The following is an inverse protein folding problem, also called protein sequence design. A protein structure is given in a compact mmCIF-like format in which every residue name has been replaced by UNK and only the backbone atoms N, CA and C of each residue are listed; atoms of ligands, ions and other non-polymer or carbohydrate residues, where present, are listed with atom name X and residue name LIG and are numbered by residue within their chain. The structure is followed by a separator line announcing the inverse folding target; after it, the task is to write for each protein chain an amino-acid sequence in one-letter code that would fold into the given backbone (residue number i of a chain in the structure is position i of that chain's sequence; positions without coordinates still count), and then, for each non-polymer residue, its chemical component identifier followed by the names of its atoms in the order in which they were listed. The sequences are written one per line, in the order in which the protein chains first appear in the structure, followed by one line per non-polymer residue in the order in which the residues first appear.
data_IF_111539151753
#
_entry.id   IF_111539151753
#
_cell.length_a   1.000
_cell.length_b   1.000
_cell.length_c   1.000
_cell.angle_alpha   90.00
_cell.angle_beta   90.00
_cell.angle_gamma   90.00
#
_symmetry.space_group_name_H-M   'P 1'
#
loop_
_entity.id
_entity.type
_entity.pdbx_description
1 polymer ?
#
# COMPACT_ATOMS: atom_id res chain seq x y z
N UNK A 1 26.39 -4.43 12.08
CA UNK A 1 25.35 -3.84 11.86
C UNK A 1 24.25 -3.45 13.40
N UNK A 2 24.02 -2.36 13.79
CA UNK A 2 23.03 -1.72 14.95
C UNK A 2 21.74 -2.50 15.60
N UNK A 3 22.05 -2.62 16.79
CA UNK A 3 20.87 -3.70 17.28
C UNK A 3 19.48 -2.92 16.92
N UNK A 4 19.69 -1.67 16.73
CA UNK A 4 17.99 -0.59 16.23
C UNK A 4 17.86 -0.98 14.86
N UNK A 5 18.81 -1.20 13.71
CA UNK A 5 18.70 -1.00 12.71
C UNK A 5 17.66 -2.56 12.36
N UNK A 6 18.18 -3.47 13.32
CA UNK A 6 17.57 -5.27 13.22
C UNK A 6 16.73 -4.62 13.57
N UNK A 7 16.09 -4.28 14.91
CA UNK A 7 14.67 -4.12 14.96
C UNK A 7 13.66 -3.63 14.32
N UNK A 8 13.99 -2.18 13.53
CA UNK A 8 13.03 -1.60 12.52
C UNK A 8 13.03 -2.70 11.41
N UNK A 9 14.31 -2.76 10.80
CA UNK A 9 13.85 -3.83 10.11
C UNK A 9 12.55 -5.04 10.35
N UNK A 10 12.70 -5.84 11.27
CA UNK A 10 12.23 -6.51 12.15
C UNK A 10 10.62 -5.92 11.53
N UNK A 11 10.16 -4.68 12.31
CA UNK A 11 9.07 -4.22 12.36
C UNK A 11 8.55 -3.82 11.20
N UNK A 12 9.29 -3.96 9.94
CA UNK A 12 8.99 -3.75 8.96
C UNK A 12 8.61 -4.84 8.38
N UNK A 13 9.15 -5.96 8.23
CA UNK A 13 8.57 -7.15 8.03
C UNK A 13 7.09 -7.50 8.30
N UNK A 14 6.84 -7.64 9.95
CA UNK A 14 5.58 -7.69 10.69
C UNK A 14 4.40 -7.06 9.91
N UNK A 15 4.87 -5.44 9.94
CA UNK A 15 4.02 -4.50 9.42
C UNK A 15 3.61 -4.48 7.72
N UNK A 16 4.59 -5.53 7.19
CA UNK A 16 4.17 -5.50 5.82
C UNK A 16 3.23 -6.66 5.38
N UNK A 17 3.72 -7.99 6.25
CA UNK A 17 2.56 -9.05 6.61
C UNK A 17 0.97 -8.25 6.57
N UNK A 18 0.93 -8.12 7.60
CA UNK A 18 -0.44 -7.68 8.09
C UNK A 18 -0.68 -5.97 6.81
N UNK A 19 -0.38 -5.60 6.86
CA UNK A 19 -0.32 -4.57 5.05
C UNK A 19 -0.53 -5.81 3.90
N UNK A 20 -0.24 -6.40 3.69
CA UNK A 20 -0.34 -7.25 2.58
C UNK A 20 -1.66 -7.84 2.76
N UNK A 21 -1.40 -8.74 4.02
CA UNK A 21 -2.88 -9.66 4.55
C UNK A 21 -4.14 -8.73 4.35
N UNK A 22 -4.27 -7.18 4.66
CA UNK A 22 -4.90 -6.49 4.59
C UNK A 22 -5.75 -6.23 3.62
N UNK A 23 -4.97 -5.89 2.53
CA UNK A 23 -4.44 -5.12 1.31
C UNK A 23 -5.53 -6.43 0.24
N UNK A 24 -4.77 -7.78 0.81
CA UNK A 24 -5.60 -8.94 0.18
C UNK A 24 -6.75 -9.13 0.48
N UNK A 25 -7.19 -8.90 1.38
CA UNK A 25 -8.53 -9.33 2.38
C UNK A 25 -9.67 -8.60 1.38
N UNK A 26 -9.26 -6.89 1.75
CA UNK A 26 -9.85 -5.51 1.54
C UNK A 26 -10.42 -6.01 -0.46
N UNK A 27 -9.17 -6.38 -0.93
CA UNK A 27 -9.06 -6.49 -2.70
C UNK A 27 -10.10 -7.63 -2.60
N UNK A 28 -10.02 -8.79 -1.98
CA UNK A 28 -10.87 -10.19 -2.81
C UNK A 28 -12.08 -10.41 -2.13
N UNK A 29 -12.69 -9.63 -0.86
CA UNK A 29 -13.76 -9.15 -0.32
C UNK A 29 -14.67 -8.56 -1.00
N UNK A 30 -13.95 -7.42 -1.66
CA UNK A 30 -14.48 -6.16 -2.04
C UNK A 30 -15.74 -6.04 -3.52
N UNK A 31 -17.01 -5.96 -3.48
CA UNK A 31 -17.81 -6.02 -4.67
C UNK A 31 -17.36 -4.73 -5.66
N UNK A 32 -16.47 -4.02 -5.06
CA UNK A 32 -15.42 -3.16 -6.15
C UNK A 32 -15.02 -3.85 -7.48
N UNK A 33 -14.32 -5.35 -7.02
CA UNK A 33 -14.13 -5.91 -8.39
C UNK A 33 -15.24 -5.94 -9.19
N UNK A 34 -17.00 -6.16 -8.85
CA UNK A 34 -17.47 -6.97 -9.78
C UNK A 34 -18.26 -5.67 -9.95
N UNK A 35 -18.15 -4.40 -9.12
CA UNK A 35 -18.45 -3.27 -9.69
C UNK A 35 -17.48 -2.60 -11.35
N UNK A 36 -16.14 -2.93 -11.29
CA UNK A 36 -15.35 -2.68 -12.04
C UNK A 36 -15.68 -3.29 -13.77
N UNK A 37 -16.48 -4.65 -13.66
CA UNK A 37 -16.58 -5.50 -14.88
C UNK A 37 -17.86 -5.16 -15.16
N UNK A 38 -18.77 -4.02 -14.56
CA UNK A 38 -19.96 -3.05 -15.46
C UNK A 38 -19.13 -2.03 -16.69
N UNK A 39 -20.05 -2.08 -17.59
CA UNK A 39 -19.45 -0.86 -18.45
C UNK A 39 -19.81 0.45 -18.04
N UNK A 40 -20.54 0.53 -16.95
CA UNK A 40 -20.44 1.90 -15.92
C UNK A 40 -20.01 1.58 -14.45
N UNK A 41 -18.79 1.40 -14.29
CA UNK A 41 -18.74 0.76 -12.46
C UNK A 41 -19.04 1.74 -11.84
N UNK A 42 -18.86 3.05 -11.97
CA UNK A 42 -19.47 3.99 -10.74
C UNK A 42 -20.67 4.65 -11.22
N UNK A 43 -21.62 4.07 -12.02
CA UNK A 43 -23.36 4.25 -12.36
C UNK A 43 -22.95 5.95 -12.29
N UNK A 44 -22.04 6.54 -13.05
CA UNK A 44 -22.07 7.51 -13.73
C UNK A 44 -23.06 8.37 -14.39
N UNK A 45 -24.27 7.28 -14.90
CA UNK A 45 -24.97 7.50 -16.31
C UNK A 45 -26.28 7.80 -15.09
N UNK A 46 -26.37 7.18 -13.60
CA UNK A 46 -26.95 7.35 -13.10
C UNK A 46 -27.19 8.57 -11.46
N UNK A 47 -25.46 8.89 -11.52
CA UNK A 47 -25.55 9.82 -10.87
C UNK A 47 -25.43 11.13 -11.68
N UNK A 48 -25.32 11.53 -13.15
CA UNK A 48 -25.79 12.89 -14.16
C UNK A 48 -27.13 13.12 -13.57
N UNK A 49 -27.72 12.49 -13.05
CA UNK A 49 -29.53 12.78 -12.99
C UNK A 49 -29.55 13.63 -11.54
N UNK A 50 -28.26 13.55 -10.82
CA UNK A 50 -27.68 14.18 -9.27
C UNK A 50 -26.94 15.33 -10.04
N UNK A 51 -26.59 15.56 -10.83
CA UNK A 51 -25.06 16.42 -11.37
C UNK A 51 -24.08 15.92 -10.47
N UNK A 52 -23.49 14.74 -10.65
CA UNK A 52 -22.53 14.48 -9.69
C UNK A 52 -21.41 13.42 -11.08
N UNK A 53 -21.78 14.02 -12.44
CA UNK A 53 -21.17 13.07 -13.52
C UNK A 53 -20.13 13.49 -13.84
N UNK A 54 -18.83 14.45 -12.98
CA UNK A 54 -17.57 14.89 -12.74
C UNK A 54 -16.94 14.14 -11.61
N UNK A 55 -17.42 13.30 -11.50
CA UNK A 55 -16.91 12.49 -9.91
C UNK A 55 -15.71 11.67 -10.27
N UNK A 56 -14.39 11.69 -10.05
CA UNK A 56 -13.29 11.11 -10.61
C UNK A 56 -13.94 9.47 -10.00
N UNK A 57 -13.89 8.35 -11.62
CA UNK A 57 -14.22 7.22 -10.94
C UNK A 57 -12.58 6.85 -10.84
N UNK A 58 -11.95 5.51 -9.71
CA UNK A 58 -11.09 5.21 -9.17
C UNK A 58 -10.90 4.30 -10.36
N UNK A 59 -10.09 3.63 -10.49
CA UNK A 59 -9.77 2.65 -11.65
C UNK A 59 -9.35 1.31 -10.62
N UNK A 60 -9.85 -0.10 -10.78
CA UNK A 60 -9.57 -1.29 -10.31
C UNK A 60 -7.87 -1.55 -10.10
N UNK A 61 -7.18 -1.20 -11.17
CA UNK A 61 -5.73 -1.07 -10.99
C UNK A 61 -5.05 -0.41 -10.17
N UNK A 62 -5.92 0.44 -9.15
CA UNK A 62 -4.58 1.17 -8.01
C UNK A 62 -5.04 0.36 -6.92
N UNK A 63 -6.27 -0.58 -6.63
CA UNK A 63 -5.99 -2.01 -5.97
C UNK A 63 -4.95 -2.97 -6.00
N UNK A 64 -4.98 -2.79 -7.59
CA UNK A 64 -3.71 -3.86 -8.06
C UNK A 64 -1.91 -3.36 -7.66
N UNK A 65 -2.19 -2.20 -7.99
CA UNK A 65 -0.79 -1.30 -7.76
C UNK A 65 -0.83 -1.24 -6.03
N UNK A 66 -1.73 -0.89 -5.17
CA UNK A 66 -1.43 -1.39 -4.20
C UNK A 66 -0.59 -2.26 -3.21
N UNK A 67 -1.32 -3.32 -3.59
CA UNK A 67 -1.15 -5.01 -3.11
C UNK A 67 0.15 -5.56 -3.78
N UNK A 68 0.39 -5.05 -5.31
CA UNK A 68 1.79 -4.99 -5.78
C UNK A 68 2.93 -4.67 -5.33
N UNK A 69 2.70 -3.24 -5.26
CA UNK A 69 3.88 -2.72 -4.32
C UNK A 69 3.99 -3.02 -3.02
N UNK A 70 3.12 -3.29 -2.28
CA UNK A 70 3.46 -3.90 -0.80
C UNK A 70 4.10 -4.91 -0.58
N UNK A 71 3.48 -6.51 -1.44
CA UNK A 71 4.11 -7.85 -2.21
C UNK A 71 5.17 -6.82 -2.09
N UNK A 72 6.05 -6.40 -3.12
CA UNK A 72 7.15 -5.86 -3.59
C UNK A 72 8.30 -5.70 -2.37
N UNK A 73 7.38 -4.78 -1.70
CA UNK A 73 8.46 -4.30 -0.29
C UNK A 73 8.45 -4.86 0.42
N UNK A 74 7.78 -5.89 0.88
CA UNK A 74 7.65 -6.99 1.76
C UNK A 74 8.81 -7.87 1.67
N UNK A 75 9.36 -8.36 0.30
CA UNK A 75 9.84 -9.49 -0.44
C UNK A 75 11.42 -8.73 -0.16
N UNK A 76 11.24 -7.53 -0.60
CA UNK A 76 12.65 -6.74 -0.85
C UNK A 76 12.85 -6.69 1.06
N UNK A 77 11.96 -6.50 1.92
CA UNK A 77 12.29 -6.06 3.15
C UNK A 77 12.80 -7.88 4.10
N UNK A 78 12.33 -8.80 3.35
CA UNK A 78 12.75 -10.18 3.88
C UNK A 78 14.12 -10.52 3.43
N UNK A 79 14.77 -10.13 1.88
CA UNK A 79 15.78 -10.44 1.89
C UNK A 79 16.78 -9.41 2.90
N UNK A 80 16.34 -8.04 2.77
CA UNK A 80 17.18 -7.22 3.80
C UNK A 80 17.69 -7.62 5.13
N UNK A 81 16.30 -8.20 5.89
CA UNK A 81 16.34 -9.11 7.23
C UNK A 81 17.56 -10.17 6.47
N UNK A 82 17.20 -11.22 5.69
CA UNK A 82 18.43 -12.12 5.63
C UNK A 82 19.22 -12.17 5.68
N UNK A 83 19.79 -11.02 4.51
CA UNK A 83 21.40 -10.81 3.98
C UNK A 83 22.08 -10.25 5.37
N UNK A 84 21.63 -9.10 6.08
CA UNK A 84 21.87 -8.74 7.33
C UNK A 84 22.52 -9.49 8.33
N UNK A 85 21.85 -10.76 8.19
CA UNK A 85 22.11 -11.94 9.05
C UNK A 85 23.36 -12.53 8.64
N UNK A 86 23.56 -13.10 7.49
CA UNK A 86 24.64 -13.60 6.33
C UNK A 86 25.94 -13.06 6.50
N UNK A 87 26.10 -11.81 6.55
CA UNK A 87 27.09 -10.25 6.20
C UNK A 87 27.99 -10.08 7.11
N UNK A 88 28.70 -10.50 7.61
CA UNK A 88 29.11 -10.05 9.02
C UNK A 88 29.52 -8.33 8.80
N UNK A 89 30.66 -7.96 7.94
CA UNK A 89 30.82 -6.93 6.86
C UNK A 89 29.85 -6.54 5.51
N UNK A 90 29.00 -5.86 5.35
CA UNK A 90 28.50 -5.47 4.16
C UNK A 90 29.69 -4.66 3.23
N UNK A 91 30.09 -4.86 2.40
CA UNK A 91 30.58 -3.84 1.19
C UNK A 91 30.09 -2.57 0.79
N UNK A 92 30.64 -1.17 0.58
CA UNK A 92 30.16 -0.31 0.75
C UNK A 92 28.94 -0.29 -0.31
N UNK A 93 28.95 -0.71 -1.45
CA UNK A 93 28.47 -0.91 -2.18
C UNK A 93 27.10 -1.72 -2.11
N UNK A 94 27.19 -2.26 -1.62
CA UNK A 94 25.95 -3.20 -0.55
C UNK A 94 25.09 -2.15 0.06
N UNK A 95 25.85 -1.50 0.99
CA UNK A 95 25.27 -0.50 2.19
C UNK A 95 24.59 0.77 1.37
N UNK A 96 25.10 0.97 0.73
CA UNK A 96 24.83 2.25 -0.98
C UNK A 96 23.27 1.72 -1.29
N UNK A 97 23.65 0.56 -1.92
CA UNK A 97 21.76 -0.34 -2.38
C UNK A 97 20.80 0.15 -1.64
N UNK A 98 21.19 -0.88 -0.49
CA UNK A 98 20.37 -1.03 0.87
C UNK A 98 19.32 0.39 1.70
N UNK A 99 20.55 1.84 1.30
CA UNK A 99 19.83 3.12 1.17
C UNK A 99 19.10 3.30 0.42
N UNK A 100 19.38 2.85 -0.97
CA UNK A 100 18.96 3.63 -1.64
C UNK A 100 17.43 3.19 -2.06
N UNK A 101 17.52 1.92 -1.90
CA UNK A 101 16.14 0.87 -1.73
C UNK A 101 15.32 1.70 -0.89
N UNK A 102 15.52 1.56 -0.08
CA UNK A 102 14.35 2.23 1.46
C UNK A 102 13.90 3.37 0.62
N UNK A 103 14.95 4.59 0.18
CA UNK A 103 14.46 5.71 -0.18
C UNK A 103 13.46 5.22 -1.24
N UNK A 104 13.72 4.44 -1.84
CA UNK A 104 12.45 4.64 -3.39
C UNK A 104 11.36 3.60 -2.87
N UNK A 105 11.30 3.25 -1.85
CA UNK A 105 10.32 2.08 -1.23
C UNK A 105 9.49 2.84 0.00
N UNK A 106 10.18 4.36 0.50
CA UNK A 106 9.21 4.97 1.22
C UNK A 106 8.69 5.85 0.36
N UNK A 107 8.84 6.55 -1.18
CA UNK A 107 8.41 7.24 -1.76
C UNK A 107 6.65 5.89 -2.55
N UNK A 108 7.41 4.86 -2.75
CA UNK A 108 6.69 4.01 -3.87
C UNK A 108 5.19 3.80 -2.52
N UNK A 109 5.76 3.32 -1.54
CA UNK A 109 4.51 3.07 -0.36
C UNK A 109 3.83 4.23 -0.17
N UNK A 110 4.36 5.41 -0.22
CA UNK A 110 3.58 6.94 0.34
C UNK A 110 2.80 6.81 -1.14
N UNK A 111 3.17 6.54 -2.38
CA UNK A 111 1.99 6.90 -3.29
C UNK A 111 0.97 5.99 -3.47
N UNK A 112 1.42 4.83 -3.15
CA UNK A 112 0.54 3.69 -2.99
C UNK A 112 -0.46 3.91 -1.90
N UNK A 113 -0.33 4.55 -0.36
CA UNK A 113 -1.15 4.74 0.33
C UNK A 113 -2.31 5.75 0.36
N UNK A 114 -1.20 6.77 -0.53
CA UNK A 114 -2.10 8.05 -0.69
C UNK A 114 -3.64 7.49 -1.52
N UNK A 115 -2.86 7.47 -2.89
CA UNK A 115 -4.12 6.70 -4.07
C UNK A 115 -4.98 5.64 -3.35
N UNK A 116 -4.37 4.64 -2.48
CA UNK A 116 -5.39 3.59 -1.64
C UNK A 116 -6.35 4.55 -0.87
N UNK A 117 -5.85 5.02 -0.30
CA UNK A 117 -7.32 6.03 0.43
C UNK A 117 -7.77 7.04 0.10
N UNK A 118 -7.43 7.67 -0.87
CA UNK A 118 -8.27 8.76 -2.30
C UNK A 118 -9.21 7.52 -2.83
N UNK A 119 -9.00 6.39 -3.24
CA UNK A 119 -9.81 5.68 -3.89
C UNK A 119 -10.90 5.14 -3.01
N UNK A 120 -10.72 5.14 -1.67
CA UNK A 120 -11.76 4.57 -0.68
C UNK A 120 -12.60 5.02 -0.64
N UNK A 121 -11.94 7.20 -0.36
CA UNK A 121 -13.00 7.59 0.22
C UNK A 121 -14.18 8.27 -0.99
N UNK A 122 -13.27 7.97 -2.32
CA UNK A 122 -14.35 8.17 -3.55
C UNK A 122 -14.98 7.08 -3.45
N UNK A 123 -14.92 5.85 -3.66
CA UNK A 123 -15.96 5.06 -3.70
C UNK A 123 -17.01 4.52 -2.56
N UNK A 124 -16.74 5.64 -1.14
CA UNK A 124 -17.47 5.28 -0.47
C UNK A 124 -18.30 7.01 -0.38
N UNK A 125 -17.85 8.18 -1.56
CA UNK A 125 -18.76 8.89 -1.85
C UNK A 125 -19.76 8.44 -2.59
N UNK A 126 -19.65 7.68 -3.48
CA UNK A 126 -20.47 7.48 -4.95
C UNK A 126 -21.48 6.73 -4.15
N UNK A 127 -21.53 5.72 -2.59
CA UNK A 127 -22.75 4.65 -2.70
C UNK A 127 -23.06 3.91 -3.63
N UNK A 128 -22.50 3.07 -3.88
CA UNK A 128 -22.92 2.37 -5.18
C UNK A 128 -23.84 1.29 -5.25
N UNK A 129 -24.92 0.77 -5.99
CA UNK A 129 -25.64 -0.16 -5.60
C UNK A 129 -25.64 -1.49 -7.17
N UNK A 130 -25.80 -2.61 -6.53
CA UNK A 130 -26.13 -3.41 -7.06
C UNK A 130 -28.05 -3.61 -7.01
N UNK A 131 -28.84 -3.29 -7.78
CA UNK A 131 -30.26 -3.40 -7.93
C UNK A 131 -31.03 -2.48 -6.36
N UNK A 132 -31.48 -3.94 -6.05
CA UNK A 132 -31.83 -2.84 -4.40
C UNK A 132 -30.97 -3.03 -3.21
N UNK A 133 -29.84 -3.50 -3.91
CA UNK A 133 -28.74 -3.79 -2.14
C UNK A 133 -27.40 -2.79 -2.62
N UNK A 134 -27.10 -2.13 -1.63
CA UNK A 134 -25.90 -1.19 -1.56
C UNK A 134 -24.43 -2.33 -1.24
N UNK A 135 -23.53 -1.92 -2.26
CA UNK A 135 -22.70 -2.79 -2.92
C UNK A 135 -21.61 -2.81 -1.75
N UNK A 136 -21.03 -3.90 -0.47
CA UNK A 136 -19.91 -3.79 0.29
C UNK A 136 -18.61 -3.35 -0.63
N UNK A 137 -18.11 -2.46 0.14
CA UNK A 137 -17.12 -1.78 -0.41
C UNK A 137 -15.82 -2.13 -0.03
N UNK A 138 -15.86 -2.53 1.73
CA UNK A 138 -14.94 -2.38 2.22
C UNK A 138 -13.97 -1.04 2.36
N UNK A 139 -14.54 -0.04 2.47
CA UNK A 139 -13.71 1.17 2.31
C UNK A 139 -12.49 1.50 3.33
N UNK A 140 -13.49 1.21 4.68
CA UNK A 140 -12.52 1.22 5.61
C UNK A 140 -11.34 0.51 6.30
N UNK A 141 -11.87 -0.83 5.92
CA UNK A 141 -10.55 -1.66 5.39
C UNK A 141 -9.20 -1.04 4.64
N UNK A 142 -9.88 -0.84 3.67
CA UNK A 142 -8.86 0.24 2.78
C UNK A 142 -8.36 1.32 3.29
N UNK A 143 -8.98 1.99 3.74
CA UNK A 143 -8.62 3.53 4.45
C UNK A 143 -7.51 2.99 5.31
N UNK A 144 -7.71 1.75 6.62
CA UNK A 144 -6.91 1.34 7.35
C UNK A 144 -5.69 0.99 6.59
N UNK A 145 -6.00 0.19 5.78
CA UNK A 145 -4.64 -0.49 5.08
C UNK A 145 -3.62 0.40 4.52
N UNK A 146 -4.43 1.59 4.11
CA UNK A 146 -3.59 3.36 3.12
C UNK A 146 -2.84 3.57 4.24
N UNK A 147 -3.50 3.59 5.45
CA UNK A 147 -3.00 4.25 6.55
C UNK A 147 -1.78 3.96 7.22
N UNK A 148 -1.63 2.75 7.77
CA UNK A 148 -0.45 1.55 7.84
C UNK A 148 0.42 1.69 6.96
N UNK A 149 0.11 1.63 5.31
CA UNK A 149 1.39 1.71 4.12
C UNK A 149 1.79 2.96 4.64
N UNK A 150 1.11 3.94 5.03
CA UNK A 150 1.99 5.30 5.29
C UNK A 150 3.47 5.53 6.52
N UNK A 151 2.28 4.82 7.23
CA UNK A 151 3.32 4.42 9.05
C UNK A 151 4.15 3.02 8.59
N UNK A 152 4.41 2.68 7.27
CA UNK A 152 5.33 1.68 6.90
C UNK A 152 6.32 2.30 6.46
N UNK A 153 6.02 3.42 5.42
CA UNK A 153 6.75 4.21 5.06
C UNK A 153 8.10 4.81 5.65
N UNK A 154 7.08 5.49 6.69
CA UNK A 154 8.16 6.65 8.19
C UNK A 154 8.80 5.52 8.76
N UNK A 155 8.78 4.44 8.20
CA UNK A 155 9.56 2.77 8.75
C UNK A 155 10.65 2.68 8.22
N UNK A 156 10.19 3.00 6.49
CA UNK A 156 11.67 2.80 6.06
C UNK A 156 12.51 3.76 5.45
N UNK A 157 11.76 5.22 5.79
CA UNK A 157 12.60 6.12 5.97
C UNK A 157 13.41 5.97 7.66
N UNK A 158 12.98 5.90 8.72
CA UNK A 158 13.69 5.78 9.87
C UNK A 158 14.67 4.35 9.61
N UNK A 159 14.92 3.44 8.77
CA UNK A 159 15.81 2.59 8.64
C UNK A 159 16.79 3.18 7.48
N UNK A 160 16.52 3.53 6.90
CA UNK A 160 17.11 4.86 5.76
C UNK A 160 18.61 5.63 6.51
N UNK A 161 17.66 6.56 7.24
CA UNK A 161 18.66 7.31 7.89
C UNK A 161 19.37 6.49 8.84
N UNK A 162 18.94 5.56 10.11
CA UNK A 162 20.15 5.01 10.82
C UNK A 162 21.07 4.29 9.98
N UNK A 163 20.60 3.96 8.46
CA UNK A 163 21.99 2.83 7.87
C UNK A 163 22.94 3.90 7.20
N UNK A 164 21.97 5.37 7.06
CA UNK A 164 23.54 6.19 6.08
C UNK A 164 24.26 7.18 7.67
N UNK A 165 23.89 6.99 8.66
CA UNK A 165 24.62 7.04 9.62
C UNK A 165 25.86 6.51 9.65
N UNK A 166 26.69 7.32 9.47
CA UNK A 166 28.50 6.13 9.84
C UNK A 166 28.57 6.14 11.11
N UNK A 167 29.04 4.98 11.54
CA UNK A 167 29.71 4.80 12.44
C UNK A 167 31.39 5.00 11.90
#
# INVERSE_FOLDING_TARGET
MNLSTRFWKIISVILGIIIVALGLFSHLDSDWRIANQREDPCQQSYLFVYNRSSDWCPHISLEWYFVGINIICLITSLFSVCFSTQIEKPSHVVKRLDILYHWVAVLLLLLAGILYIASALQVLSLRLHAGRREMKMRTTEKVVAGGLTIVQAVVYGTIATFLGRRD
#
